data_IF_077978561799
#
_entry.id   IF_077978561799
#
_cell.length_a   1.000
_cell.length_b   1.000
_cell.length_c   1.000
_cell.angle_alpha   90.00
_cell.angle_beta   90.00
_cell.angle_gamma   90.00
#
_symmetry.space_group_name_H-M   'P 1'
#
loop_
_entity.id
_entity.type
_entity.pdbx_description
1 polymer ?
#
# COMPACT_ATOMS: atom_id res chain seq x y z
N UNK A 1 4.15 52.90 37.91
CA UNK A 1 4.13 52.08 36.64
C UNK A 1 3.03 51.45 36.41
N UNK A 2 2.23 51.41 35.96
CA UNK A 2 0.66 50.64 36.13
C UNK A 2 0.49 49.97 34.77
N UNK A 3 -0.13 48.65 34.38
CA UNK A 3 -1.42 48.06 33.78
C UNK A 3 -1.72 48.67 32.58
N UNK A 4 -2.21 48.17 31.47
CA UNK A 4 -3.26 47.47 31.05
C UNK A 4 -3.69 47.22 29.56
N UNK A 5 -3.73 45.66 29.42
CA UNK A 5 -3.83 45.26 28.32
C UNK A 5 -5.49 44.44 28.49
N UNK A 6 -6.68 45.04 28.61
CA UNK A 6 -7.84 44.78 27.60
C UNK A 6 -7.89 44.29 26.20
N UNK A 7 -8.07 43.10 25.38
CA UNK A 7 -9.08 42.99 25.90
C UNK A 7 -9.91 43.20 24.06
N UNK A 8 -10.14 42.44 23.10
CA UNK A 8 -11.12 42.24 21.89
C UNK A 8 -11.43 40.60 21.50
N UNK A 9 -12.54 40.68 22.75
CA UNK A 9 -13.73 39.64 21.51
C UNK A 9 -14.00 40.26 20.97
N UNK A 10 -13.90 39.24 19.81
CA UNK A 10 -14.92 39.62 18.07
C UNK A 10 -15.67 38.33 17.83
N UNK A 11 -16.60 37.90 18.10
CA UNK A 11 -17.78 36.79 18.02
C UNK A 11 -18.33 37.41 16.59
N UNK A 12 -18.27 37.22 15.52
CA UNK A 12 -19.15 37.46 14.07
C UNK A 12 -18.96 37.29 13.22
N UNK A 13 -18.89 36.07 12.55
CA UNK A 13 -18.91 36.02 10.90
C UNK A 13 -19.63 34.72 11.08
N UNK A 14 -20.96 34.18 10.78
CA UNK A 14 -21.59 33.31 9.79
C UNK A 14 -22.65 33.52 10.77
N UNK A 15 -23.12 33.58 9.50
CA UNK A 15 -25.13 33.62 9.94
C UNK A 15 -26.14 34.18 8.76
N UNK A 16 -25.25 33.69 7.41
CA UNK A 16 -26.00 33.56 6.46
C UNK A 16 -26.44 32.27 5.64
N UNK A 17 -27.53 31.90 4.93
CA UNK A 17 -27.58 30.87 4.42
C UNK A 17 -28.04 29.57 5.24
N UNK A 18 -29.32 29.92 5.39
CA UNK A 18 -30.26 28.28 4.90
C UNK A 18 -32.16 28.92 5.77
N UNK A 19 -32.67 30.17 4.34
CA UNK A 19 -34.02 30.13 4.91
C UNK A 19 -34.65 29.74 3.26
N UNK A 20 -35.02 28.68 3.09
CA UNK A 20 -36.13 29.12 1.90
C UNK A 20 -36.32 27.35 1.56
N UNK A 21 -37.00 26.79 2.29
CA UNK A 21 -37.65 25.50 2.25
C UNK A 21 -38.70 24.89 3.32
N UNK A 22 -39.75 25.80 3.79
CA UNK A 22 -40.85 25.18 4.64
C UNK A 22 -42.03 24.46 3.45
N UNK A 23 -41.98 23.61 3.55
CA UNK A 23 -43.27 22.78 3.31
C UNK A 23 -43.27 21.05 3.51
N UNK A 24 -43.82 20.78 4.39
CA UNK A 24 -44.54 19.46 4.88
C UNK A 24 -43.55 18.64 4.89
N UNK A 25 -43.25 18.23 6.76
CA UNK A 25 -43.20 16.57 6.67
C UNK A 25 -43.55 16.59 7.97
N UNK A 26 -44.77 16.75 8.80
CA UNK A 26 -45.50 16.43 10.04
C UNK A 26 -45.87 15.18 9.99
N UNK A 27 -45.48 14.21 10.69
CA UNK A 27 -45.77 12.40 10.83
C UNK A 27 -44.35 12.07 10.65
N UNK A 28 -43.92 12.13 10.77
CA UNK A 28 -42.69 10.75 11.80
C UNK A 28 -42.80 10.23 13.19
N UNK A 29 -42.78 8.60 13.05
CA UNK A 29 -43.08 8.44 14.97
C UNK A 29 -41.80 9.03 15.36
N UNK A 30 -41.90 9.95 16.66
CA UNK A 30 -40.88 9.97 16.98
C UNK A 30 -39.65 9.03 17.96
N UNK A 31 -38.23 8.74 16.98
CA UNK A 31 -37.18 7.91 16.99
C UNK A 31 -36.88 7.82 18.70
N UNK A 32 -37.14 6.93 19.53
CA UNK A 32 -36.37 7.27 20.76
C UNK A 32 -35.33 7.75 21.09
N UNK A 33 -35.31 9.16 21.78
CA UNK A 33 -33.82 9.27 22.15
C UNK A 33 -33.01 8.42 22.91
N UNK A 34 -32.02 7.98 22.44
CA UNK A 34 -30.92 7.23 22.70
C UNK A 34 -30.48 8.42 24.22
N UNK A 35 -30.50 7.97 25.22
CA UNK A 35 -30.34 9.29 26.18
C UNK A 35 -28.45 9.35 25.88
N UNK A 36 -28.05 10.31 25.96
CA UNK A 36 -26.60 10.69 25.73
C UNK A 36 -26.01 10.68 27.08
N UNK A 37 -24.79 9.68 27.33
CA UNK A 37 -24.28 9.64 28.22
C UNK A 37 -23.76 11.33 28.89
N UNK A 38 -23.56 11.35 30.21
CA UNK A 38 -22.84 12.52 30.88
C UNK A 38 -21.09 12.30 30.18
N UNK A 39 -20.46 12.86 29.76
CA UNK A 39 -19.54 13.14 29.50
C UNK A 39 -18.57 12.29 30.87
N UNK A 40 -18.00 11.10 30.56
CA UNK A 40 -17.14 10.44 31.24
C UNK A 40 -16.09 11.56 32.04
N UNK A 41 -16.26 11.76 33.58
CA UNK A 41 -15.82 12.76 33.80
C UNK A 41 -14.08 12.21 34.79
N UNK A 42 -13.86 10.58 34.02
CA UNK A 42 -12.92 10.70 35.22
C UNK A 42 -12.26 9.24 33.79
N UNK A 43 -10.74 9.61 33.38
CA UNK A 43 -10.12 8.93 32.87
C UNK A 43 -9.17 7.88 33.48
N UNK A 44 -9.91 6.56 33.32
CA UNK A 44 -8.87 5.26 33.91
C UNK A 44 -7.86 5.22 32.97
N UNK A 45 -6.79 5.23 33.75
CA UNK A 45 -5.28 4.95 33.21
C UNK A 45 -5.02 3.38 32.86
N UNK A 46 -4.41 3.29 31.47
CA UNK A 46 -4.41 1.81 31.20
C UNK A 46 -4.29 0.84 31.60
N UNK A 47 -3.16 1.22 33.09
CA UNK A 47 -2.49 0.00 34.06
C UNK A 47 -3.73 -0.23 34.91
N UNK A 48 -4.73 0.59 35.35
CA UNK A 48 -5.86 0.14 36.08
C UNK A 48 -6.69 -0.14 35.53
N UNK A 49 -7.09 -0.32 33.98
CA UNK A 49 -7.83 -1.22 33.40
C UNK A 49 -7.63 -2.72 33.64
N UNK A 50 -9.40 -3.08 33.73
CA UNK A 50 -9.05 -4.63 34.03
C UNK A 50 -8.71 -5.53 32.63
N UNK A 51 -7.85 -6.24 32.91
CA UNK A 51 -6.95 -7.35 32.65
C UNK A 51 -7.63 -7.57 31.05
N UNK A 52 -8.76 -8.08 31.05
CA UNK A 52 -9.84 -8.29 29.79
C UNK A 52 -9.99 -7.19 28.75
N UNK A 53 -9.66 -6.07 29.01
CA UNK A 53 -9.98 -4.82 28.42
C UNK A 53 -8.51 -4.35 27.93
N UNK A 54 -7.47 -4.65 28.70
CA UNK A 54 -6.00 -4.53 28.49
C UNK A 54 -5.24 -5.47 27.47
N UNK A 55 -6.10 -6.71 27.14
CA UNK A 55 -5.57 -7.76 26.43
C UNK A 55 -6.80 -7.41 24.83
N UNK A 56 -7.71 -6.90 25.13
CA UNK A 56 -8.28 -6.54 23.97
C UNK A 56 -8.12 -5.20 23.29
N UNK A 57 -7.26 -4.49 23.55
CA UNK A 57 -6.74 -3.34 23.26
C UNK A 57 -5.12 -3.69 22.82
N UNK A 58 -4.44 -4.42 23.42
CA UNK A 58 -3.20 -5.22 22.86
C UNK A 58 -3.38 -6.08 21.68
N UNK A 59 -4.63 -6.41 21.60
CA UNK A 59 -5.36 -7.57 20.17
C UNK A 59 -5.40 -6.58 19.34
N UNK A 60 -6.43 -5.68 19.39
CA UNK A 60 -6.39 -4.71 18.60
C UNK A 60 -5.42 -3.81 17.77
N UNK A 61 -3.99 -3.74 18.53
CA UNK A 61 -3.11 -2.82 18.25
C UNK A 61 -2.11 -3.93 17.39
N UNK A 62 -2.26 -5.34 17.76
CA UNK A 62 -1.54 -6.10 16.92
C UNK A 62 -2.19 -6.30 15.65
N UNK A 63 -3.53 -6.37 15.46
CA UNK A 63 -4.06 -6.13 14.54
C UNK A 63 -4.48 -4.95 13.43
N UNK A 64 -4.10 -4.06 14.26
CA UNK A 64 -4.46 -2.80 13.35
C UNK A 64 -3.37 -2.23 12.40
N UNK A 65 -2.43 -2.56 12.28
CA UNK A 65 -0.91 -1.95 11.65
C UNK A 65 -0.27 -3.19 10.46
N UNK A 66 -0.76 -3.12 9.72
CA UNK A 66 -0.39 -3.63 7.96
C UNK A 66 0.89 -2.92 7.72
N UNK A 67 2.10 -4.25 7.80
CA UNK A 67 3.40 -3.65 7.41
C UNK A 67 3.32 -3.91 6.09
N UNK A 68 4.53 -3.82 5.48
CA UNK A 68 5.17 -3.78 3.79
C UNK A 68 6.51 -4.25 4.01
N UNK A 69 6.66 -5.60 3.51
CA UNK A 69 8.02 -6.31 3.89
C UNK A 69 8.48 -6.02 2.45
N UNK A 70 9.48 -5.26 1.98
CA UNK A 70 10.27 -5.18 1.05
C UNK A 70 11.37 -6.30 0.47
N UNK A 71 11.38 -7.50 0.13
CA UNK A 71 12.35 -7.59 -0.54
C UNK A 71 13.59 -7.58 -1.07
N UNK A 72 14.67 -7.33 -1.16
CA UNK A 72 15.84 -6.99 -1.94
C UNK A 72 16.89 -7.87 -2.39
N UNK A 73 17.44 -7.68 -3.01
CA UNK A 73 18.37 -8.13 -3.94
C UNK A 73 19.90 -8.09 -2.83
N UNK A 74 20.31 -9.56 -2.63
CA UNK A 74 21.94 -9.45 -1.90
C UNK A 74 22.88 -9.38 -2.67
N UNK A 75 23.20 -7.84 -3.20
CA UNK A 75 24.59 -7.34 -3.31
C UNK A 75 26.05 -8.19 -3.69
N UNK A 76 26.29 -9.52 -3.22
CA UNK A 76 27.37 -10.04 -3.38
C UNK A 76 27.81 -10.81 -4.49
N UNK A 77 28.28 -10.26 -5.32
CA UNK A 77 28.47 -10.55 -6.74
C UNK A 77 27.63 -11.33 -7.99
N UNK A 78 28.33 -10.87 -9.04
CA UNK A 78 27.45 -10.34 -10.03
C UNK A 78 26.22 -10.55 -11.36
N UNK A 79 26.04 -11.79 -10.45
CA UNK A 79 25.40 -12.86 -11.35
C UNK A 79 24.15 -13.25 -10.77
N UNK A 80 23.47 -13.65 -9.63
CA UNK A 80 23.05 -14.21 -8.93
C UNK A 80 21.63 -13.69 -8.23
N UNK A 81 20.45 -13.24 -9.12
CA UNK A 81 19.68 -12.90 -8.78
C UNK A 81 18.65 -13.75 -8.23
N UNK A 82 19.26 -14.59 -7.59
CA UNK A 82 18.37 -15.71 -7.06
C UNK A 82 18.06 -15.28 -5.37
N UNK A 83 19.34 -14.00 -5.05
CA UNK A 83 19.58 -14.26 -3.48
C UNK A 83 19.11 -12.68 -3.44
N UNK A 84 17.39 -12.92 -2.04
CA UNK A 84 16.97 -11.99 -1.64
C UNK A 84 16.97 -12.16 -0.09
N UNK A 85 16.34 -10.75 0.60
CA UNK A 85 16.35 -10.66 1.96
C UNK A 85 15.42 -9.33 2.10
N UNK A 86 14.99 -9.64 3.27
CA UNK A 86 13.92 -8.41 4.09
C UNK A 86 14.82 -7.37 3.82
N UNK A 87 14.42 -6.01 3.27
CA UNK A 87 15.56 -4.39 3.35
C UNK A 87 15.53 -4.44 4.42
N UNK A 88 16.33 -3.84 5.09
CA UNK A 88 16.92 -3.62 6.71
C UNK A 88 15.79 -2.60 7.57
N UNK A 89 15.26 -1.95 6.40
CA UNK A 89 14.22 -0.28 7.09
C UNK A 89 12.65 -1.18 6.85
N UNK A 90 12.76 -2.20 6.25
CA UNK A 90 11.46 -2.55 6.50
C UNK A 90 11.38 -4.12 7.89
N UNK A 91 12.40 -4.59 8.04
CA UNK A 91 12.52 -5.38 9.14
C UNK A 91 12.90 -4.86 10.47
N UNK A 92 11.88 -4.36 10.55
CA UNK A 92 11.78 -3.78 11.80
C UNK A 92 10.91 -4.73 13.33
N UNK A 93 10.92 -4.65 14.15
CA UNK A 93 10.48 -5.24 15.45
C UNK A 93 9.19 -4.48 15.72
N UNK A 94 7.99 -5.38 15.54
CA UNK A 94 6.92 -4.06 15.34
C UNK A 94 6.73 -3.36 16.90
N UNK A 95 6.17 -2.50 16.79
CA UNK A 95 6.22 -1.87 18.49
C UNK A 95 5.33 -2.58 19.70
N UNK A 96 4.60 -3.46 19.29
CA UNK A 96 4.30 -3.89 20.26
C UNK A 96 4.26 -4.83 20.85
N UNK A 97 5.49 -5.16 20.43
CA UNK A 97 6.91 -6.01 21.11
C UNK A 97 8.19 -5.33 22.03
N UNK A 98 7.77 -4.24 21.82
CA UNK A 98 8.97 -3.34 22.78
C UNK A 98 7.94 -2.81 23.84
N UNK A 99 6.50 -2.52 23.93
CA UNK A 99 5.89 -1.52 24.95
C UNK A 99 6.13 -2.17 26.10
N UNK A 100 5.87 -3.51 26.33
CA UNK A 100 6.12 -4.08 27.99
C UNK A 100 5.89 -5.54 27.49
N UNK A 101 5.87 -6.15 28.91
CA UNK A 101 6.06 -7.67 29.11
C UNK A 101 4.35 -8.15 28.40
N UNK A 102 3.57 -7.76 29.00
CA UNK A 102 1.62 -7.97 28.99
C UNK A 102 1.55 -7.86 26.91
N UNK A 103 1.89 -6.18 26.21
CA UNK A 103 2.31 -6.53 25.25
C UNK A 103 2.58 -7.07 24.61
N UNK A 104 4.21 -7.59 24.69
CA UNK A 104 4.81 -8.58 23.90
C UNK A 104 4.00 -10.60 24.24
N UNK A 105 4.04 -10.05 25.16
CA UNK A 105 2.80 -11.45 25.26
C UNK A 105 1.65 -11.73 24.34
N UNK A 106 1.09 -11.12 23.83
CA UNK A 106 -0.10 -11.01 23.01
C UNK A 106 0.74 -10.28 21.62
N UNK A 107 1.55 -9.80 21.43
CA UNK A 107 2.05 -9.59 20.03
C UNK A 107 2.52 -11.13 19.41
N UNK A 108 3.10 -11.88 20.36
CA UNK A 108 3.83 -13.31 20.16
C UNK A 108 2.64 -14.10 19.90
N UNK A 109 1.26 -14.15 20.43
CA UNK A 109 0.08 -14.49 19.42
C UNK A 109 -0.19 -14.31 18.38
N UNK A 110 -0.22 -13.23 17.86
CA UNK A 110 -0.87 -12.93 16.70
C UNK A 110 0.48 -12.82 15.21
N UNK A 111 1.67 -12.72 16.07
CA UNK A 111 2.87 -12.30 14.85
C UNK A 111 3.66 -13.83 15.08
N UNK A 112 4.18 -14.15 14.08
CA UNK A 112 5.02 -15.41 13.74
C UNK A 112 6.57 -14.75 13.63
N UNK A 113 7.16 -15.89 13.73
CA UNK A 113 8.79 -14.86 13.69
C UNK A 113 9.12 -16.19 12.49
N UNK A 114 9.66 -15.58 11.61
CA UNK A 114 9.24 -16.04 10.29
C UNK A 114 11.41 -15.42 9.54
N UNK A 115 11.80 -16.14 8.54
CA UNK A 115 12.41 -16.43 7.90
C UNK A 115 12.82 -15.95 6.08
N UNK A 116 12.45 -14.88 5.80
CA UNK A 116 12.52 -14.60 4.21
C UNK A 116 13.82 -13.92 3.75
N UNK A 117 14.59 -14.89 3.91
CA UNK A 117 16.45 -14.76 3.24
C UNK A 117 16.53 -16.25 2.64
N UNK A 118 17.03 -15.86 1.92
CA UNK A 118 18.22 -16.97 1.09
C UNK A 118 19.62 -16.76 0.95
N UNK A 119 19.99 -15.95 1.16
CA UNK A 119 21.73 -15.07 0.74
C UNK A 119 22.47 -16.05 2.07
N UNK A 120 22.11 -16.78 2.95
CA UNK A 120 22.87 -17.51 3.67
C UNK A 120 22.51 -18.31 3.78
N UNK A 121 21.65 -19.28 2.91
CA UNK A 121 21.38 -20.63 2.18
C UNK A 121 22.47 -21.23 0.92
N UNK A 122 23.44 -21.75 1.84
CA UNK A 122 24.16 -23.17 1.30
C UNK A 122 23.28 -23.59 0.64
N UNK A 123 22.85 -23.85 -0.35
CA UNK A 123 21.95 -24.69 -0.68
C UNK A 123 22.25 -26.63 -0.49
N UNK A 124 23.33 -26.83 -0.04
CA UNK A 124 23.96 -27.78 0.60
C UNK A 124 24.27 -28.14 1.42
N UNK A 125 24.26 -26.56 2.54
CA UNK A 125 24.48 -27.09 3.82
C UNK A 125 23.18 -26.15 4.90
N UNK A 126 22.13 -26.19 4.92
CA UNK A 126 21.18 -25.40 5.09
C UNK A 126 21.19 -25.58 6.80
N UNK A 127 21.99 -24.51 7.31
CA UNK A 127 22.29 -24.14 9.11
C UNK A 127 23.61 -24.45 9.31
N UNK A 128 25.00 -24.88 8.53
CA UNK A 128 26.28 -24.88 9.71
C UNK A 128 26.67 -23.80 9.71
N UNK A 129 26.89 -22.37 8.94
CA UNK A 129 27.63 -21.65 9.70
C UNK A 129 27.31 -21.06 11.03
N UNK A 130 27.90 -21.82 11.90
CA UNK A 130 28.03 -21.46 13.25
C UNK A 130 28.26 -20.18 13.64
N UNK A 131 27.64 -19.52 14.34
CA UNK A 131 27.49 -17.90 14.81
C UNK A 131 26.49 -16.81 13.97
N UNK A 132 26.17 -17.19 12.56
CA UNK A 132 25.30 -16.23 12.18
C UNK A 132 23.93 -16.46 12.24
N UNK A 133 23.05 -16.18 13.16
CA UNK A 133 21.48 -16.37 13.31
C UNK A 133 21.09 -15.70 11.92
N UNK A 134 20.13 -16.29 11.27
CA UNK A 134 19.30 -16.29 10.07
C UNK A 134 18.44 -14.86 10.53
N UNK A 135 18.71 -13.62 9.25
CA UNK A 135 18.09 -12.99 9.85
C UNK A 135 16.21 -12.84 10.14
N UNK A 136 15.56 -13.01 10.98
CA UNK A 136 14.39 -13.60 11.23
C UNK A 136 13.34 -12.05 11.29
N UNK A 137 12.09 -12.18 11.36
CA UNK A 137 11.04 -10.95 10.95
C UNK A 137 10.32 -11.48 11.47
N UNK A 138 9.55 -10.84 12.70
CA UNK A 138 7.98 -10.63 12.55
C UNK A 138 7.02 -10.48 12.07
N UNK A 139 6.28 -11.80 11.62
CA UNK A 139 5.31 -11.14 10.62
C UNK A 139 4.01 -11.54 10.75
N UNK A 140 3.28 -10.58 10.53
CA UNK A 140 1.23 -11.01 10.99
C UNK A 140 0.88 -11.81 9.66
N UNK A 141 0.83 -13.28 9.23
CA UNK A 141 -0.21 -13.85 8.27
C UNK A 141 -1.08 -13.14 8.30
N UNK A 142 -1.84 -12.41 8.75
CA UNK A 142 -3.44 -12.03 8.28
C UNK A 142 -2.85 -10.65 7.50
N UNK A 143 -2.29 -9.64 8.03
CA UNK A 143 -2.02 -8.11 7.79
C UNK A 143 -1.03 -7.42 6.77
N UNK A 144 0.50 -8.20 6.92
CA UNK A 144 1.33 -8.31 6.28
C UNK A 144 1.69 -8.15 5.00
N UNK A 145 1.77 -7.11 3.72
CA UNK A 145 2.14 -7.61 2.47
C UNK A 145 3.78 -8.09 2.37
N UNK A 146 4.05 -9.07 1.47
CA UNK A 146 5.58 -9.42 0.91
C UNK A 146 5.75 -8.04 -0.15
N UNK A 147 6.30 -7.41 -0.20
CA UNK A 147 6.58 -6.90 -1.70
C UNK A 147 7.98 -7.14 -2.26
N UNK A 148 7.32 -7.56 -3.70
CA UNK A 148 8.74 -7.35 -4.61
C UNK A 148 8.67 -5.84 -5.42
N UNK A 149 10.28 -5.42 -4.57
CA UNK A 149 10.52 -3.76 -5.46
C UNK A 149 11.10 -4.06 -6.65
N UNK A 150 11.63 -2.25 -7.24
CA UNK A 150 12.06 -2.34 -8.65
C UNK A 150 13.22 -3.04 -8.89
N UNK A 151 14.49 -3.66 -7.94
CA UNK A 151 15.33 -4.52 -7.95
C UNK A 151 15.27 -5.83 -8.07
N UNK A 152 13.99 -6.28 -7.43
CA UNK A 152 13.90 -7.82 -7.64
C UNK A 152 13.71 -7.99 -9.13
N UNK A 153 13.82 -9.62 -9.43
CA UNK A 153 13.33 -9.71 -10.80
C UNK A 153 12.03 -11.21 -10.49
N UNK A 154 12.00 -11.39 -11.73
CA UNK A 154 11.09 -12.44 -11.73
C UNK A 154 11.20 -14.12 -11.30
N UNK A 155 12.65 -13.81 -11.51
CA UNK A 155 13.41 -15.30 -10.69
C UNK A 155 13.35 -14.76 -9.62
N UNK A 156 13.58 -14.06 -8.95
CA UNK A 156 13.78 -14.06 -7.45
C UNK A 156 12.56 -14.08 -6.83
N UNK A 157 11.35 -13.81 -7.52
CA UNK A 157 9.93 -13.82 -6.60
C UNK A 157 9.46 -15.36 -7.20
N UNK A 158 10.44 -16.27 -8.06
CA UNK A 158 10.15 -17.75 -8.30
C UNK A 158 10.79 -18.64 -7.50
N UNK A 159 11.97 -18.46 -7.23
CA UNK A 159 13.14 -19.02 -5.96
C UNK A 159 12.14 -18.80 -4.73
N UNK A 160 11.90 -17.32 -4.09
CA UNK A 160 11.06 -17.21 -2.90
C UNK A 160 9.85 -18.24 -2.92
N UNK A 161 8.44 -18.57 -3.66
CA UNK A 161 7.50 -19.05 -3.32
C UNK A 161 7.95 -20.53 -3.96
N UNK A 162 9.10 -21.00 -4.44
CA UNK A 162 9.95 -22.06 -4.25
C UNK A 162 10.32 -22.52 -2.61
N UNK A 163 10.96 -21.27 -1.84
CA UNK A 163 11.02 -21.30 -0.43
C UNK A 163 9.91 -21.45 0.52
N UNK A 164 8.64 -20.45 -0.03
CA UNK A 164 8.01 -20.00 0.94
C UNK A 164 6.47 -20.95 0.62
N UNK A 165 6.39 -22.09 -0.26
CA UNK A 165 5.27 -22.50 -0.49
C UNK A 165 3.91 -23.11 0.18
N UNK A 166 4.66 -23.21 1.28
CA UNK A 166 3.91 -23.40 2.41
C UNK A 166 3.28 -22.50 3.44
N UNK A 167 3.74 -21.70 2.85
CA UNK A 167 3.55 -19.82 4.32
C UNK A 167 2.32 -19.56 3.90
N UNK A 168 1.98 -19.29 4.86
CA UNK A 168 0.56 -18.24 4.43
C UNK A 168 0.98 -16.70 4.34
N UNK A 169 0.74 -16.66 3.12
CA UNK A 169 1.09 -15.20 2.40
C UNK A 169 -0.28 -14.47 1.94
N UNK A 170 -0.81 -13.49 2.18
CA UNK A 170 -2.06 -12.99 2.33
C UNK A 170 -2.25 -12.30 0.99
N UNK A 171 -1.13 -11.22 1.16
CA UNK A 171 -0.74 -10.13 1.27
C UNK A 171 0.50 -10.19 -0.19
N UNK A 172 0.15 -10.01 -1.21
CA UNK A 172 1.77 -9.63 -2.34
C UNK A 172 1.92 -8.43 -2.60
N UNK A 173 3.10 -7.97 -2.97
CA UNK A 173 2.85 -6.29 -3.89
C UNK A 173 3.62 -6.98 -5.17
N UNK A 174 3.69 -6.43 -6.39
CA UNK A 174 4.90 -6.38 -7.10
C UNK A 174 4.95 -4.64 -8.00
N UNK A 175 6.24 -4.22 -8.08
CA UNK A 175 6.40 -3.37 -9.10
C UNK A 175 5.97 -3.48 -10.27
N UNK A 176 5.47 -2.41 -10.68
CA UNK A 176 5.00 -2.61 -12.44
C UNK A 176 6.12 -3.23 -13.27
N UNK A 177 7.54 -2.39 -12.95
CA UNK A 177 8.86 -3.14 -13.86
C UNK A 177 9.08 -4.62 -14.31
N UNK A 178 8.76 -5.34 -12.77
CA UNK A 178 8.87 -6.88 -13.32
C UNK A 178 8.34 -7.52 -13.77
N UNK A 179 7.23 -6.82 -15.02
CA UNK A 179 5.79 -7.40 -16.11
C UNK A 179 7.04 -6.55 -17.05
N UNK A 180 7.66 -5.32 -17.34
CA UNK A 180 7.79 -4.70 -18.83
C UNK A 180 9.41 -5.36 -18.70
N UNK A 181 10.16 -4.90 -18.56
CA UNK A 181 11.68 -5.48 -18.22
C UNK A 181 11.93 -6.67 -18.16
N UNK A 182 12.24 -7.63 -19.13
CA UNK A 182 12.75 -8.41 -18.55
C UNK A 182 14.20 -8.61 -18.44
N UNK A 183 14.26 -8.86 -16.57
CA UNK A 183 15.92 -8.94 -16.39
C UNK A 183 16.30 -9.52 -17.42
N UNK A 184 17.57 -8.89 -17.28
CA UNK A 184 18.93 -9.64 -18.55
C UNK A 184 19.73 -10.96 -17.59
N UNK A 185 18.93 -11.31 -17.00
CA UNK A 185 19.72 -12.75 -16.14
C UNK A 185 19.88 -13.87 -17.59
N UNK A 186 18.76 -14.04 -18.76
CA UNK A 186 18.85 -14.76 -19.17
C UNK A 186 18.24 -16.16 -18.59
N UNK A 187 16.86 -15.58 -17.89
CA UNK A 187 16.15 -16.84 -17.65
C UNK A 187 14.93 -17.23 -18.18
N UNK A 188 15.74 -18.00 -19.57
CA UNK A 188 14.92 -18.64 -20.34
C UNK A 188 14.31 -20.31 -19.59
N UNK A 189 13.12 -20.03 -18.84
CA UNK A 189 12.60 -21.44 -18.66
C UNK A 189 12.24 -21.89 -19.92
N UNK A 190 12.74 -22.99 -20.41
CA UNK A 190 12.19 -23.63 -21.74
C UNK A 190 11.18 -23.50 -22.17
N UNK A 191 10.04 -23.51 -20.93
CA UNK A 191 7.90 -23.32 -20.92
C UNK A 191 7.79 -22.43 -20.92
N UNK A 192 8.72 -21.58 -20.60
CA UNK A 192 8.34 -19.95 -20.07
C UNK A 192 8.11 -19.28 -21.69
N UNK A 193 6.34 -18.82 -22.15
CA UNK A 193 6.45 -17.97 -23.41
C UNK A 193 7.13 -16.70 -22.89
N UNK A 194 7.99 -16.24 -23.84
CA UNK A 194 8.12 -14.75 -23.56
C UNK A 194 7.31 -13.62 -24.19
N UNK A 195 6.44 -13.94 -25.00
CA UNK A 195 5.01 -13.50 -26.01
C UNK A 195 4.60 -12.78 -24.83
N UNK A 196 4.36 -13.41 -23.04
CA UNK A 196 3.19 -13.08 -22.39
C UNK A 196 3.50 -12.34 -20.85
N UNK A 197 5.08 -11.36 -20.60
CA UNK A 197 5.06 -11.49 -19.62
C UNK A 197 4.70 -11.07 -18.24
N UNK A 198 3.40 -10.44 -18.64
CA UNK A 198 2.57 -9.75 -17.51
C UNK A 198 1.66 -11.40 -17.04
N UNK A 199 1.63 -11.92 -17.68
CA UNK A 199 0.65 -13.08 -17.25
C UNK A 199 1.35 -14.17 -16.48
N UNK A 200 2.81 -14.46 -17.31
CA UNK A 200 3.36 -15.61 -17.15
C UNK A 200 4.52 -15.07 -15.64
N UNK A 201 4.25 -13.78 -15.42
CA UNK A 201 4.74 -12.97 -14.09
C UNK A 201 3.81 -13.37 -12.94
N UNK A 202 2.14 -13.43 -13.33
CA UNK A 202 1.52 -13.57 -12.32
C UNK A 202 1.23 -15.09 -11.87
N UNK A 203 1.17 -15.80 -13.29
CA UNK A 203 1.13 -17.06 -12.86
C UNK A 203 1.77 -17.92 -11.48
N UNK A 204 3.08 -17.09 -11.52
CA UNK A 204 3.79 -18.01 -10.33
C UNK A 204 3.29 -17.52 -8.88
N UNK A 205 1.99 -16.94 -9.01
CA UNK A 205 1.07 -17.07 -8.00
C UNK A 205 0.37 -18.44 -7.63
N UNK A 206 -0.12 -19.22 -8.95
CA UNK A 206 -0.87 -20.13 -9.45
C UNK A 206 -0.08 -21.36 -8.53
N UNK A 207 -0.98 -21.99 -8.29
CA UNK A 207 -0.33 -23.64 -7.64
C UNK A 207 -0.79 -24.95 -8.34
N UNK A 208 0.29 -25.02 -8.45
CA UNK A 208 0.72 -26.71 -8.91
C UNK A 208 0.76 -27.63 -7.73
N UNK A 209 -0.01 -28.70 -8.11
CA UNK A 209 -0.02 -29.72 -6.91
C UNK A 209 1.78 -30.37 -7.02
N UNK A 210 2.48 -30.68 -6.38
CA UNK A 210 3.98 -31.19 -6.53
C UNK A 210 4.32 -32.03 -6.85
N UNK A 211 2.84 -33.30 -6.88
CA UNK A 211 3.07 -34.58 -7.97
C UNK A 211 3.09 -34.30 -9.64
N UNK A 212 2.46 -32.95 -10.50
CA UNK A 212 2.45 -32.59 -11.29
C UNK A 212 3.81 -32.02 -11.85
N UNK A 213 4.91 -32.03 -11.01
CA UNK A 213 6.28 -31.51 -11.08
C UNK A 213 7.40 -31.83 -11.92
N UNK A 214 6.89 -32.31 -13.70
CA UNK A 214 7.27 -32.86 -14.07
C UNK A 214 7.80 -31.40 -15.16
N UNK A 215 6.97 -30.40 -15.00
CA UNK A 215 7.58 -28.90 -15.31
C UNK A 215 8.20 -28.49 -14.45
N UNK A 216 9.00 -27.38 -15.14
CA UNK A 216 10.22 -26.46 -14.31
C UNK A 216 9.08 -25.32 -13.90
N UNK A 217 8.53 -25.42 -13.05
CA UNK A 217 7.09 -23.93 -12.35
C UNK A 217 7.34 -24.49 -11.25
N UNK A 218 6.61 -23.18 -10.73
CA UNK A 218 6.68 -23.14 -8.92
C UNK A 218 5.88 -23.65 -8.74
N UNK A 219 5.65 -23.46 -7.15
CA UNK A 219 4.14 -24.15 -6.44
C UNK A 219 3.50 -22.66 -6.03
N UNK A 220 3.56 -21.84 -6.14
CA UNK A 220 2.89 -20.51 -5.73
C UNK A 220 2.76 -20.62 -4.79
N UNK A 221 1.72 -19.76 -4.32
CA UNK A 221 0.88 -19.26 -3.03
C UNK A 221 -0.52 -19.52 -2.75
N UNK A 222 -0.80 -20.51 -2.44
CA UNK A 222 -2.33 -20.66 -1.89
C UNK A 222 -3.08 -19.97 -1.76
N UNK A 223 -2.28 -19.31 -0.67
CA UNK A 223 -3.23 -18.71 0.53
C UNK A 223 -3.13 -16.95 0.34
N UNK A 224 -2.54 -16.74 -0.85
CA UNK A 224 -2.86 -15.43 -1.47
C UNK A 224 -3.95 -14.82 -1.44
N UNK A 225 -4.92 -14.17 -1.08
CA UNK A 225 -6.01 -13.25 -1.50
C UNK A 225 -6.11 -11.54 -1.87
N UNK A 226 -4.53 -11.45 -1.62
CA UNK A 226 -4.58 -9.98 -2.47
C UNK A 226 -3.37 -9.93 -3.30
N UNK A 227 -3.91 -9.52 -4.38
CA UNK A 227 -2.15 -9.24 -4.91
C UNK A 227 -2.34 -7.40 -5.47
N UNK A 228 -1.45 -6.63 -4.80
CA UNK A 228 -1.14 -5.15 -5.53
C UNK A 228 -0.18 -5.06 -6.42
N UNK A 229 -0.44 -4.41 -7.67
CA UNK A 229 0.27 -4.07 -8.70
C UNK A 229 0.97 -2.52 -8.20
N UNK A 230 1.79 -2.49 -7.88
CA UNK A 230 2.88 -1.34 -7.22
C UNK A 230 3.10 -0.26 -8.30
N UNK A 231 2.37 0.80 -8.84
CA UNK A 231 2.79 1.60 -9.89
C UNK A 231 3.37 2.53 -9.78
N UNK A 232 4.38 3.40 -10.08
CA UNK A 232 5.55 4.25 -9.51
C UNK A 232 4.72 5.53 -9.12
N UNK A 233 5.39 6.17 -7.87
CA UNK A 233 4.77 7.55 -7.63
C UNK A 233 5.52 8.08 -7.60
N UNK A 234 5.38 9.81 -8.25
CA UNK A 234 6.37 10.96 -8.63
C UNK A 234 6.65 11.35 -7.25
N UNK A 235 5.65 11.25 -6.33
CA UNK A 235 5.48 11.87 -4.61
C UNK A 235 6.47 11.21 -3.63
N UNK A 236 5.84 9.68 -3.45
CA UNK A 236 6.88 8.74 -2.68
C UNK A 236 6.97 7.74 -3.58
N UNK A 237 8.48 7.65 -3.73
CA UNK A 237 9.55 7.07 -4.46
C UNK A 237 10.54 6.51 -3.22
N UNK A 238 10.76 5.03 -3.38
CA UNK A 238 11.71 4.96 -2.94
C UNK A 238 13.01 3.89 -3.60
N UNK A 239 13.70 4.27 -3.52
CA UNK A 239 15.21 3.89 -4.28
C UNK A 239 15.25 1.92 -3.36
N UNK A 240 15.17 0.80 -4.01
CA UNK A 240 15.58 -0.44 -3.47
C UNK A 240 15.96 -0.41 -2.36
N UNK A 241 15.18 -1.15 -0.54
CA UNK A 241 16.23 -1.06 0.45
C UNK A 241 15.95 0.20 1.00
N UNK A 242 15.34 1.22 0.80
CA UNK A 242 15.19 2.56 1.29
C UNK A 242 13.61 2.96 1.60
N UNK A 243 13.02 1.82 1.60
CA UNK A 243 11.10 2.33 1.72
C UNK A 243 11.45 2.09 3.38
N UNK A 244 10.66 3.34 3.72
CA UNK A 244 10.18 3.37 5.42
C UNK A 244 9.94 2.10 5.61
N UNK A 245 9.63 1.84 7.17
CA UNK A 245 8.86 0.86 7.35
C UNK A 245 6.97 1.15 7.93
N UNK A 246 6.68 2.84 7.35
CA UNK A 246 5.79 3.35 8.33
C UNK A 246 5.30 3.26 6.19
N UNK A 247 5.53 3.02 5.21
CA UNK A 247 5.04 3.39 4.12
C UNK A 247 3.47 2.28 3.97
N UNK A 248 2.69 3.11 3.27
CA UNK A 248 1.50 1.89 3.15
C UNK A 248 0.87 2.35 1.23
N UNK A 249 -0.07 1.62 1.79
CA UNK A 249 -0.48 1.60 -0.01
C UNK A 249 -1.78 2.32 0.04
N UNK A 250 -1.63 3.30 -1.01
CA UNK A 250 -2.93 3.88 -1.69
C UNK A 250 -3.40 3.28 -2.93
N UNK A 251 -4.54 4.23 -3.34
CA UNK A 251 -4.87 3.59 -4.81
C UNK A 251 -3.79 4.57 -5.35
N UNK A 252 -3.32 4.11 -6.39
CA UNK A 252 -2.80 4.57 -7.68
C UNK A 252 -3.30 5.66 -8.51
N UNK A 253 -2.24 6.97 -8.57
CA UNK A 253 -2.83 7.74 -9.39
C UNK A 253 -3.07 8.03 -10.65
N UNK A 254 -2.52 6.71 -11.07
CA UNK A 254 -2.26 6.58 -12.63
C UNK A 254 -3.29 5.49 -13.05
N UNK A 255 -4.30 5.38 -11.96
CA UNK A 255 -5.99 4.43 -12.71
C UNK A 255 -6.91 5.08 -13.65
N UNK A 256 -6.15 6.31 -14.19
CA UNK A 256 -7.10 7.00 -15.75
C UNK A 256 -6.44 7.57 -16.80
N UNK A 257 -5.00 6.60 -17.10
CA UNK A 257 -4.37 7.15 -17.85
C UNK A 257 -4.77 6.38 -19.51
N UNK A 258 -5.14 7.74 -20.35
CA UNK A 258 -5.28 7.62 -21.61
C UNK A 258 -4.46 8.44 -22.44
N UNK A 259 -3.16 7.71 -22.15
CA UNK A 259 -2.40 8.48 -23.51
C UNK A 259 -2.14 7.26 -24.55
N UNK A 260 -2.82 7.66 -25.54
CA UNK A 260 -2.79 7.02 -27.08
C UNK A 260 -3.30 5.55 -27.09
N UNK A 261 -4.57 5.44 -26.95
CA UNK A 261 -5.86 4.16 -27.40
C UNK A 261 -5.53 2.95 -26.79
N UNK A 262 -3.69 3.08 -25.80
CA UNK A 262 -3.53 1.54 -25.27
C UNK A 262 -3.95 2.40 -23.47
N UNK A 263 -4.90 1.93 -23.11
CA UNK A 263 -4.68 2.56 -21.51
C UNK A 263 -3.43 1.15 -20.63
N UNK A 264 -2.27 1.51 -20.25
CA UNK A 264 -1.26 0.53 -19.74
C UNK A 264 -2.74 0.27 -18.65
N UNK A 265 -3.78 0.58 -18.03
CA UNK A 265 -4.69 -0.20 -17.06
C UNK A 265 -5.48 -0.90 -17.87
N UNK A 266 -5.90 -0.63 -18.82
CA UNK A 266 -6.43 -1.67 -19.82
C UNK A 266 -5.83 -3.07 -20.18
N UNK A 267 -4.41 -2.62 -20.77
CA UNK A 267 -3.61 -3.80 -20.76
C UNK A 267 -4.13 -4.77 -19.05
N UNK A 268 -3.64 -4.05 -18.55
CA UNK A 268 -3.49 -5.08 -17.11
C UNK A 268 -5.03 -5.43 -16.93
N UNK A 269 -5.91 -4.76 -16.42
CA UNK A 269 -7.44 -5.17 -16.94
C UNK A 269 -7.77 -6.34 -17.75
N UNK A 270 -7.08 -6.21 -18.56
CA UNK A 270 -7.40 -7.13 -19.73
C UNK A 270 -6.19 -8.36 -19.23
N UNK A 271 -5.08 -8.38 -19.00
CA UNK A 271 -4.45 -9.64 -18.52
C UNK A 271 -5.01 -10.10 -16.92
N UNK A 272 -5.22 -9.16 -15.96
CA UNK A 272 -6.28 -9.66 -14.61
C UNK A 272 -7.27 -10.58 -15.05
N UNK A 273 -7.95 -10.08 -16.47
CA UNK A 273 -9.31 -10.56 -16.63
C UNK A 273 -8.92 -11.98 -17.59
N UNK A 274 -8.38 -12.13 -18.62
CA UNK A 274 -7.41 -13.59 -18.66
C UNK A 274 -7.07 -14.59 -17.59
N UNK A 275 -6.37 -13.76 -16.51
CA UNK A 275 -6.09 -14.63 -15.41
C UNK A 275 -7.28 -15.04 -14.25
N UNK A 276 -7.95 -13.92 -14.62
CA UNK A 276 -9.59 -14.42 -13.66
C UNK A 276 -10.42 -15.65 -14.44
N UNK A 277 -10.22 -15.49 -16.17
CA UNK A 277 -11.10 -16.23 -16.90
C UNK A 277 -10.66 -18.04 -16.69
N UNK A 278 -9.21 -17.79 -16.18
CA UNK A 278 -8.88 -19.27 -16.02
C UNK A 278 -7.89 -19.97 -17.00
N UNK A 279 -7.76 -18.97 -18.23
CA UNK A 279 -7.12 -18.92 -19.18
C UNK A 279 -6.03 -19.81 -19.14
N UNK A 280 -5.69 -21.21 -19.78
CA UNK A 280 -5.10 -22.06 -19.72
C UNK A 280 -3.54 -21.63 -20.30
N UNK A 281 -2.42 -21.27 -20.23
CA UNK A 281 -1.10 -20.79 -21.17
C UNK A 281 -0.07 -21.53 -20.83
N UNK A 282 -0.95 -22.75 -21.31
CA UNK A 282 0.04 -24.26 -21.66
C UNK A 282 1.21 -24.87 -20.45
N UNK A 283 0.17 -24.21 -19.06
CA UNK A 283 0.62 -25.38 -18.14
C UNK A 283 -0.57 -25.84 -16.86
N UNK A 284 -0.94 -26.74 -17.81
CA UNK A 284 -2.55 -27.03 -17.26
C UNK A 284 -3.75 -26.20 -17.22
N UNK A 285 -5.08 -26.37 -16.29
CA UNK A 285 -6.00 -25.62 -16.52
C UNK A 285 -5.12 -25.24 -14.82
N UNK A 286 -5.63 -24.05 -15.32
CA UNK A 286 -4.65 -22.52 -14.12
C UNK A 286 -5.87 -22.40 -12.86
N UNK A 287 -6.05 -23.48 -12.40
CA UNK A 287 -7.36 -23.62 -11.74
C UNK A 287 -6.82 -22.78 -10.16
N UNK A 288 -7.02 -21.70 -9.53
CA UNK A 288 -7.02 -21.41 -8.55
C UNK A 288 -7.78 -22.22 -7.34
N UNK A 289 -7.07 -22.44 -6.14
CA UNK A 289 -7.22 -23.04 -5.26
C UNK A 289 -8.70 -22.61 -4.65
N UNK A 290 -9.61 -23.58 -4.66
CA UNK A 290 -11.02 -23.76 -4.58
C UNK A 290 -11.38 -22.34 -5.34
N UNK A 291 -11.32 -22.19 -6.16
CA UNK A 291 -12.04 -21.73 -7.15
C UNK A 291 -11.50 -20.25 -6.93
N UNK A 292 -10.52 -19.51 -5.94
CA UNK A 292 -10.63 -18.57 -5.28
C UNK A 292 -9.86 -17.60 -5.84
N UNK A 293 -9.60 -16.35 -7.25
CA UNK A 293 -8.80 -15.94 -7.93
C UNK A 293 -8.82 -14.67 -6.67
N UNK A 294 -7.36 -14.34 -6.41
CA UNK A 294 -6.40 -13.15 -5.94
C UNK A 294 -7.72 -11.59 -6.05
N UNK A 295 -7.96 -10.95 -5.41
CA UNK A 295 -8.08 -9.65 -5.86
C UNK A 295 -6.67 -9.12 -6.14
N UNK A 296 -6.81 -8.44 -7.30
CA UNK A 296 -5.91 -7.73 -7.97
C UNK A 296 -6.42 -6.25 -7.74
N UNK A 297 -5.32 -5.07 -7.51
CA UNK A 297 -5.23 -3.67 -7.20
C UNK A 297 -4.54 -2.92 -7.76
N UNK A 298 -4.73 -1.96 -8.15
CA UNK A 298 -3.38 -1.40 -9.07
C UNK A 298 -3.10 0.25 -7.25
N UNK A 299 -1.88 0.11 -6.49
CA UNK A 299 -1.50 0.78 -5.37
C UNK A 299 0.01 1.29 -5.84
N UNK A 300 -0.22 2.53 -5.06
CA UNK A 300 1.05 3.34 -5.14
C UNK A 300 1.32 3.53 -3.91
N UNK A 301 2.82 4.26 -3.60
CA UNK A 301 3.09 4.37 -2.18
C UNK A 301 2.18 5.45 -1.82
N UNK A 302 1.63 5.54 -0.37
CA UNK A 302 1.80 6.53 0.35
C UNK A 302 2.43 6.73 1.66
N UNK A 303 1.91 7.88 2.51
CA UNK A 303 3.13 7.58 3.76
C UNK A 303 2.09 7.24 4.89
N UNK A 304 2.44 6.93 6.34
CA UNK A 304 1.32 6.67 7.23
C UNK A 304 0.72 7.87 7.12
N UNK A 305 -0.87 6.78 7.89
CA UNK A 305 -1.64 8.02 8.08
C UNK A 305 -1.33 8.46 9.80
N UNK A 306 -1.82 9.81 9.64
CA UNK A 306 -1.40 10.85 10.85
C UNK A 306 -2.40 10.22 11.66
N UNK A 307 -1.98 9.86 13.10
CA UNK A 307 -2.72 10.07 13.89
C UNK A 307 -3.61 11.03 14.28
N UNK A 308 -4.64 10.54 13.73
CA UNK A 308 -5.96 11.53 13.82
C UNK A 308 -7.21 11.12 14.83
N UNK A 309 -7.93 11.96 15.78
CA UNK A 309 -8.99 11.90 16.50
C UNK A 309 -10.32 10.84 16.20
N UNK A 310 -10.21 9.74 16.12
CA UNK A 310 -10.86 9.13 15.07
C UNK A 310 -11.89 8.92 14.27
N UNK A 311 -10.81 9.98 12.72
CA UNK A 311 -11.08 9.88 11.98
C UNK A 311 -10.95 9.12 10.62
N UNK A 312 -11.81 8.14 9.74
CA UNK A 312 -11.31 7.07 9.15
C UNK A 312 -10.08 8.34 7.67
N UNK A 313 -9.02 8.17 7.79
CA UNK A 313 -8.34 8.78 6.57
C UNK A 313 -8.56 8.41 5.61
N UNK A 314 -7.86 8.54 4.47
CA UNK A 314 -7.48 8.30 3.48
C UNK A 314 -6.26 8.80 3.03
N UNK A 315 -6.08 8.31 1.55
CA UNK A 315 -4.75 9.19 0.40
C UNK A 315 -5.43 8.97 -0.77
N UNK A 316 -5.30 10.05 -1.70
CA UNK A 316 -5.93 9.64 -3.16
C UNK A 316 -4.96 10.66 -3.71
N UNK A 317 -4.85 10.53 -5.41
CA UNK A 317 -4.04 11.06 -5.82
C UNK A 317 -4.69 10.82 -7.57
N UNK A 318 -4.16 11.88 -8.64
CA UNK A 318 -4.12 11.67 -9.37
C UNK A 318 -3.40 12.39 -10.12
N UNK A 319 -3.11 12.10 -11.63
CA UNK A 319 -2.45 12.60 -12.72
C UNK A 319 -3.09 14.01 -13.42
N UNK A 320 -1.83 14.86 -14.13
CA UNK A 320 -1.93 16.20 -14.07
C UNK A 320 -0.98 16.71 -15.07
N UNK A 321 -1.66 16.97 -16.68
CA UNK A 321 -0.57 17.92 -17.30
C UNK A 321 0.20 19.25 -16.66
N UNK A 322 1.48 19.29 -17.28
CA UNK A 322 2.49 20.18 -17.01
C UNK A 322 1.60 21.70 -16.47
N UNK A 323 0.93 21.93 -17.54
CA UNK A 323 0.11 22.96 -18.10
C UNK A 323 -0.94 23.19 -16.21
N UNK A 324 -1.47 22.22 -15.95
CA UNK A 324 -2.50 22.06 -15.14
C UNK A 324 -1.28 22.20 -13.58
N UNK A 325 -0.66 21.86 -14.11
CA UNK A 325 0.62 22.07 -12.21
C UNK A 325 1.06 23.37 -12.37
N UNK A 326 1.48 23.99 -13.13
CA UNK A 326 1.57 25.45 -13.28
C UNK A 326 0.71 26.20 -12.89
N UNK A 327 -0.95 26.06 -13.31
CA UNK A 327 -2.00 26.59 -13.16
C UNK A 327 -2.09 26.93 -11.50
N UNK A 328 -2.57 25.18 -11.06
CA UNK A 328 -2.48 25.50 -9.48
C UNK A 328 -1.56 25.54 -8.42
N UNK A 329 -0.52 25.93 -9.18
CA UNK A 329 0.95 26.36 -8.43
C UNK A 329 1.17 27.79 -8.48
N UNK A 330 0.15 28.42 -9.47
CA UNK A 330 0.43 29.91 -9.83
C UNK A 330 0.61 30.55 -8.59
N UNK A 331 1.07 31.73 -8.38
CA UNK A 331 1.04 32.51 -7.19
C UNK A 331 1.73 32.45 -6.64
N UNK A 332 2.88 31.06 -6.53
CA UNK A 332 3.76 30.92 -5.33
C UNK A 332 2.92 29.54 -4.82
N UNK A 333 1.79 29.17 -5.14
CA UNK A 333 1.18 27.99 -4.48
C UNK A 333 0.20 28.55 -3.54
N UNK A 334 0.21 30.01 -3.25
CA UNK A 334 -0.90 30.18 -2.37
C UNK A 334 -2.08 29.57 -2.72
N UNK A 335 -2.64 29.13 -3.93
CA UNK A 335 -4.05 28.21 -3.92
C UNK A 335 -4.22 27.08 -3.19
N UNK A 336 -2.76 26.30 -2.90
CA UNK A 336 -3.06 25.00 -2.74
C UNK A 336 -2.67 25.14 -1.16
N UNK A 337 -1.77 26.17 -0.57
CA UNK A 337 -1.67 26.05 0.82
C UNK A 337 -3.12 27.05 1.43
N UNK A 338 -3.58 27.63 0.81
CA UNK A 338 -5.10 27.58 1.24
C UNK A 338 -6.09 27.05 1.55
N UNK A 339 -6.13 25.88 0.00
CA UNK A 339 -7.20 24.97 0.11
C UNK A 339 -6.14 23.97 1.03
N UNK A 340 -5.21 23.22 1.47
CA UNK A 340 -4.44 22.52 2.77
C UNK A 340 -5.26 22.93 3.66
N UNK A 341 -5.13 24.56 4.12
CA UNK A 341 -5.28 24.51 5.59
C UNK A 341 -6.50 24.79 5.49
N UNK A 342 -7.99 24.83 4.85
CA UNK A 342 -9.41 24.99 4.85
C UNK A 342 -9.68 23.35 5.19
N UNK A 343 -9.00 22.35 4.57
CA UNK A 343 -9.68 21.03 4.06
C UNK A 343 -8.72 20.23 5.13
N UNK A 344 -7.80 20.69 5.81
CA UNK A 344 -6.61 20.04 6.73
C UNK A 344 -6.01 18.71 5.94
N UNK A 345 -6.37 18.39 4.26
CA UNK A 345 -5.78 17.60 3.57
C UNK A 345 -4.16 17.93 3.45
N UNK A 346 -2.88 17.16 3.57
CA UNK A 346 -1.67 17.37 2.79
C UNK A 346 -1.28 16.98 1.34
N UNK A 347 -1.32 18.44 0.63
CA UNK A 347 -1.64 18.47 -0.57
C UNK A 347 0.14 18.48 -1.63
N UNK A 348 0.34 17.36 -1.97
CA UNK A 348 1.53 17.21 -2.98
C UNK A 348 1.79 17.53 -4.22
N UNK A 349 3.01 17.91 -4.75
CA UNK A 349 2.66 17.55 -6.31
C UNK A 349 4.33 16.85 -6.62
N UNK A 350 4.39 15.66 -7.24
CA UNK A 350 5.66 15.02 -7.51
C UNK A 350 5.81 15.58 -9.15
N UNK A 351 6.62 16.05 -9.65
CA UNK A 351 7.30 15.94 -11.08
C UNK A 351 8.00 14.90 -11.84
N UNK A 352 7.67 14.75 -12.89
CA UNK A 352 8.01 13.71 -13.87
C UNK A 352 9.60 13.97 -13.94
N UNK A 353 10.07 15.34 -14.34
CA UNK A 353 11.04 15.67 -14.58
C UNK A 353 12.39 15.16 -13.34
N UNK A 354 11.87 14.49 -12.35
CA UNK A 354 12.93 14.19 -11.49
C UNK A 354 13.01 12.48 -11.54
N UNK A 355 12.23 11.83 -12.54
CA UNK A 355 12.38 10.32 -12.61
C UNK A 355 12.84 10.13 -14.13
N UNK A 356 14.35 9.25 -14.22
CA UNK A 356 14.69 8.62 -15.63
C UNK A 356 14.04 7.16 -15.77
N UNK A 357 13.01 6.65 -14.54
CA UNK A 357 13.07 5.50 -15.01
C UNK A 357 11.74 4.76 -15.59
N UNK A 358 11.35 5.56 -16.62
CA UNK A 358 9.59 5.29 -17.24
C UNK A 358 9.49 5.91 -18.56
N UNK A 359 10.98 6.26 -19.51
CA UNK A 359 11.21 7.12 -20.49
C UNK A 359 10.31 6.82 -21.39
N UNK A 360 8.82 7.54 -22.29
CA UNK A 360 8.09 7.20 -22.58
C UNK A 360 6.97 7.20 -22.50
N UNK A 361 6.58 6.80 -21.24
CA UNK A 361 4.87 6.27 -20.53
C UNK A 361 4.07 7.15 -19.81
N UNK A 362 4.78 8.62 -19.56
CA UNK A 362 4.25 9.72 -18.46
C UNK A 362 5.06 10.87 -18.95
N UNK A 363 5.18 11.04 -20.11
CA UNK A 363 6.20 12.15 -20.87
C UNK A 363 5.01 13.53 -20.22
N UNK A 364 5.27 14.54 -19.87
CA UNK A 364 4.69 15.75 -19.58
C UNK A 364 3.31 15.45 -18.32
N UNK A 365 3.17 14.18 -17.77
CA UNK A 365 2.11 14.19 -16.65
C UNK A 365 3.27 14.42 -15.08
N UNK A 366 1.96 15.10 -14.24
CA UNK A 366 2.63 15.20 -12.98
C UNK A 366 1.68 14.47 -11.98
N UNK A 367 2.01 14.47 -10.78
CA UNK A 367 0.91 13.42 -9.96
C UNK A 367 0.58 14.85 -8.99
N UNK A 368 -0.64 14.70 -8.46
CA UNK A 368 -0.97 15.11 -7.63
C UNK A 368 -1.30 14.48 -6.42
N UNK A 369 -1.29 14.41 -5.09
CA UNK A 369 -1.53 13.67 -4.20
C UNK A 369 -2.38 14.66 -2.72
N UNK A 370 -3.49 13.43 -2.44
CA UNK A 370 -3.88 14.11 -1.60
C UNK A 370 -3.85 13.02 -0.23
N UNK A 371 -3.24 13.23 0.53
CA UNK A 371 -3.04 12.51 1.50
C UNK A 371 -3.70 13.31 3.45
N UNK A 372 -4.34 12.10 4.20
CA UNK A 372 -4.15 12.17 5.42
C UNK A 372 -5.94 13.05 5.61
N UNK A 373 -7.22 12.77 4.90
CA UNK A 373 -8.04 13.54 4.57
C UNK A 373 -9.35 12.61 4.95
N UNK A 374 -10.04 13.33 5.19
CA UNK A 374 -11.61 12.15 4.84
C UNK A 374 -11.96 12.01 3.66
N UNK A 375 -13.51 11.37 3.23
CA UNK A 375 -13.60 11.39 1.95
C UNK A 375 -14.00 12.60 1.33
N UNK A 376 -14.93 13.23 2.35
CA UNK A 376 -15.53 14.25 2.40
C UNK A 376 -14.48 15.61 1.65
N UNK A 377 -13.02 15.72 3.09
CA UNK A 377 -11.88 16.57 2.51
C UNK A 377 -11.26 16.13 1.30
N UNK A 378 -11.21 15.01 0.84
CA UNK A 378 -10.71 15.25 -0.31
C UNK A 378 -11.37 15.33 -1.76
N UNK A 379 -12.48 14.97 -1.22
CA UNK A 379 -13.51 15.10 -2.36
C UNK A 379 -13.52 16.77 -2.48
N UNK A 380 -13.86 17.97 -1.64
CA UNK A 380 -13.73 19.20 -1.94
C UNK A 380 -12.52 19.76 -2.25
N UNK A 381 -11.12 18.88 -1.88
CA UNK A 381 -9.75 19.11 -2.62
C UNK A 381 -9.84 19.01 -4.15
N UNK A 382 -10.69 17.94 -4.59
CA UNK A 382 -10.72 17.44 -6.20
C UNK A 382 -11.46 18.37 -7.06
N UNK A 383 -12.99 18.54 -6.51
CA UNK A 383 -13.33 19.44 -7.23
C UNK A 383 -13.28 20.73 -6.60
N UNK A 384 -12.20 21.59 -6.21
CA UNK A 384 -11.78 22.76 -6.21
C UNK A 384 -10.41 22.53 -6.68
N UNK A 385 -9.97 21.68 -7.38
CA UNK A 385 -8.68 21.29 -8.19
C UNK A 385 -8.77 21.79 -9.14
N UNK A 386 -10.17 21.00 -9.88
CA UNK A 386 -10.87 20.49 -10.77
C UNK A 386 -11.18 21.89 -12.01
N UNK A 387 -12.31 22.73 -10.09
CA UNK A 387 -12.88 23.86 -10.62
C UNK A 387 -11.45 24.86 -11.34
N UNK A 388 -10.86 25.38 -10.45
CA UNK A 388 -9.39 25.84 -10.98
C UNK A 388 -8.51 25.57 -12.01
N UNK A 389 -8.63 24.30 -12.55
CA UNK A 389 -8.08 24.00 -13.65
C UNK A 389 -9.29 24.42 -14.78
N UNK A 390 -10.28 24.48 -14.44
CA UNK A 390 -11.26 24.97 -15.91
C UNK A 390 -11.98 26.48 -15.78
N UNK A 391 -10.71 27.33 -14.69
CA UNK A 391 -10.89 28.41 -14.69
C UNK A 391 -12.27 29.10 -14.49
N UNK A 392 -12.94 27.71 -13.28
CA UNK A 392 -14.29 28.32 -12.69
C UNK A 392 -13.83 29.65 -11.29
N UNK A 393 -12.63 29.41 -10.79
CA UNK A 393 -12.27 29.89 -9.50
C UNK A 393 -10.52 30.63 -9.87
#
# INVERSE_FOLDING_TARGET
MGSLWHGLQTKKFFKILFQSGRSQLQNSPSKPRIPVPAPFEEFTPFSRLPSKIRSKIWEFAALSHARIFELVRCSSEDELHQLSKVSKQTNRVPPIMEVNREAREEGMRTLEKRVFNNCDINLEMAFEVEGKKPQCTWFNPDLDTIYFGEDTCIRTVADFFGLCWQMKLPKIAFAIIHVQDPCECNWNAGDWNQGHNTVTSLQILHVRPSKDANSTMFPGSPSTREVFIVMPSFIYRYAAGEMPNTATFRRSAHDVIDTSDDRIDAAWYKEINKIRSGLDFGCGSSRWTNDSCPDFSLASFGPSYKDGKGKKLRHDGSLMSSKGCEKITADGGAFLEDLRLRTGVDIRIGYWRNSDAYHGWYENLNEIGLFNGTDEEIKECEETIMARLLGVI
#
